data_IF_632655820238
#
_entry.id   IF_632655820238
#
_cell.length_a   1.000
_cell.length_b   1.000
_cell.length_c   1.000
_cell.angle_alpha   90.00
_cell.angle_beta   90.00
_cell.angle_gamma   90.00
#
_symmetry.space_group_name_H-M   'P 1'
#
loop_
_entity.id
_entity.type
_entity.pdbx_description
1 polymer ?
#
# COMPACT_ATOMS: atom_id res chain seq x y z
N UNK A 1 -3.31 6.71 20.34
CA UNK A 1 -3.33 5.10 20.25
C UNK A 1 -3.11 5.26 18.71
N UNK A 2 -2.77 4.10 17.67
CA UNK A 2 -2.98 3.37 16.84
C UNK A 2 -3.77 2.92 15.89
N UNK A 3 -4.21 3.16 14.97
CA UNK A 3 -5.11 2.25 14.60
C UNK A 3 -4.05 1.59 13.50
N UNK A 4 -4.19 0.22 13.14
CA UNK A 4 -3.26 -0.84 12.07
C UNK A 4 -3.92 -1.79 11.38
N UNK A 5 -4.48 -1.33 10.16
CA UNK A 5 -5.17 -1.76 9.39
C UNK A 5 -3.84 -2.41 8.26
N UNK A 6 -4.33 -4.28 8.46
CA UNK A 6 -4.35 -5.30 7.95
C UNK A 6 -5.54 -5.71 6.59
N UNK A 7 -4.78 -5.76 5.61
CA UNK A 7 -5.65 -5.96 4.73
C UNK A 7 -5.19 -7.49 4.08
N UNK A 8 -6.03 -8.12 4.04
CA UNK A 8 -6.17 -10.03 3.87
C UNK A 8 -6.83 -10.20 2.88
N UNK A 9 -6.04 -10.84 1.88
CA UNK A 9 -6.90 -11.79 0.43
C UNK A 9 -6.01 -12.87 0.18
N UNK A 10 -6.77 -14.22 0.95
CA UNK A 10 -6.23 -15.45 0.41
C UNK A 10 -5.00 -15.33 1.23
N UNK A 11 -4.62 -15.28 2.11
CA UNK A 11 -3.13 -14.53 2.62
C UNK A 11 -3.58 -14.88 4.37
N UNK A 12 -3.90 -15.98 4.87
CA UNK A 12 -3.87 -16.46 6.19
C UNK A 12 -2.91 -16.82 6.82
N UNK A 13 -1.74 -17.43 6.22
CA UNK A 13 -0.59 -17.65 6.98
C UNK A 13 -0.18 -16.53 6.81
N UNK A 14 0.17 -15.64 6.07
CA UNK A 14 0.82 -14.20 6.49
C UNK A 14 0.46 -13.81 7.29
N UNK A 15 -1.12 -13.31 7.26
CA UNK A 15 -1.46 -12.19 7.96
C UNK A 15 -1.32 -12.74 9.80
N UNK A 16 -1.15 -13.90 9.88
CA UNK A 16 -1.00 -14.95 11.58
C UNK A 16 0.33 -14.70 11.49
N UNK A 17 1.01 -14.83 10.82
CA UNK A 17 2.65 -14.13 10.99
C UNK A 17 2.74 -13.00 11.43
N UNK A 18 2.25 -12.23 10.58
CA UNK A 18 2.49 -10.21 10.87
C UNK A 18 1.41 -10.71 12.43
N UNK A 19 0.67 -10.76 12.87
CA UNK A 19 -0.12 -10.57 14.24
C UNK A 19 0.39 -11.50 15.27
N UNK A 20 1.13 -12.44 15.01
CA UNK A 20 1.74 -12.68 15.84
C UNK A 20 3.35 -11.88 16.62
N UNK A 21 4.20 -11.39 15.23
CA UNK A 21 4.86 -10.36 15.54
C UNK A 21 4.56 -9.10 16.49
N UNK A 22 3.64 -8.63 15.90
CA UNK A 22 2.84 -7.60 16.56
C UNK A 22 2.12 -8.15 17.77
N UNK A 23 1.44 -8.55 18.02
CA UNK A 23 0.70 -8.81 19.79
C UNK A 23 2.05 -8.67 20.80
N UNK A 24 2.97 -9.45 19.93
CA UNK A 24 4.51 -10.75 21.09
C UNK A 24 5.14 -9.17 21.17
N UNK A 25 5.23 -8.44 20.91
CA UNK A 25 6.13 -7.19 20.97
C UNK A 25 5.74 -5.54 21.42
N UNK A 26 4.18 -5.48 20.66
CA UNK A 26 3.63 -3.80 21.06
C UNK A 26 2.57 -3.28 21.43
N UNK A 27 2.42 -2.74 22.16
CA UNK A 27 1.13 -1.83 23.13
C UNK A 27 1.01 -0.65 22.32
N UNK A 28 -0.17 -0.01 22.68
CA UNK A 28 -0.78 1.42 22.07
C UNK A 28 -1.34 1.11 20.38
N UNK A 29 -2.48 0.41 20.51
CA UNK A 29 -2.28 0.25 19.20
C UNK A 29 -4.04 -1.21 19.19
N UNK A 30 -4.69 -0.83 18.28
CA UNK A 30 -5.94 -1.78 17.66
C UNK A 30 -5.74 -2.67 16.74
N UNK A 31 -5.93 -3.57 15.97
CA UNK A 31 -5.98 -3.64 14.80
C UNK A 31 -7.24 -4.08 14.23
N UNK A 32 -7.56 -3.30 12.94
CA UNK A 32 -8.22 -3.45 11.67
C UNK A 32 -7.95 -4.49 10.52
N UNK A 33 -8.58 -5.64 10.82
CA UNK A 33 -8.42 -7.20 9.76
C UNK A 33 -9.21 -6.43 8.29
N UNK A 34 -8.67 -5.98 7.42
CA UNK A 34 -10.37 -6.26 6.51
C UNK A 34 -9.64 -7.33 5.72
N UNK A 35 -10.61 -8.38 5.69
CA UNK A 35 -10.63 -9.22 4.59
C UNK A 35 -11.34 -9.45 3.65
N UNK A 36 -11.05 -9.06 2.57
CA UNK A 36 -11.14 -8.47 1.02
C UNK A 36 -11.81 -9.78 0.53
N UNK A 37 -12.54 -10.13 1.20
CA UNK A 37 -13.44 -11.74 -0.06
C UNK A 37 -12.34 -12.31 -0.20
N UNK A 38 -11.73 -12.89 0.90
CA UNK A 38 -11.33 -14.32 0.71
C UNK A 38 -11.68 -15.33 0.24
N UNK A 39 -12.00 -16.59 -0.66
CA UNK A 39 -12.26 -17.60 -0.46
C UNK A 39 -11.72 -18.80 -0.34
N UNK A 40 -10.49 -18.65 0.39
CA UNK A 40 -10.03 -19.86 0.96
C UNK A 40 -10.14 -19.76 2.22
N UNK A 41 -9.81 -21.03 3.30
CA UNK A 41 -9.73 -20.81 4.59
C UNK A 41 -8.98 -19.78 5.23
N UNK A 42 -8.87 -18.49 4.95
CA UNK A 42 -8.65 -17.48 5.56
C UNK A 42 -8.82 -16.59 6.69
N UNK A 43 -10.79 -16.45 6.23
CA UNK A 43 -11.55 -15.73 7.78
C UNK A 43 -11.70 -16.89 8.71
N UNK A 44 -11.66 -18.18 8.32
CA UNK A 44 -11.74 -19.00 9.90
C UNK A 44 -10.24 -19.34 10.22
N UNK A 45 -9.64 -19.68 9.93
CA UNK A 45 -7.81 -19.06 10.82
C UNK A 45 -7.45 -18.49 11.45
N UNK A 46 -7.87 -16.97 10.62
CA UNK A 46 -8.09 -15.74 11.37
C UNK A 46 -8.43 -15.81 12.85
N UNK A 47 -9.96 -16.25 12.52
CA UNK A 47 -10.57 -16.24 13.69
C UNK A 47 -10.80 -17.08 14.56
N UNK A 48 -10.01 -18.16 14.47
CA UNK A 48 -9.10 -19.39 15.00
C UNK A 48 -8.37 -18.43 15.66
N UNK A 49 -7.33 -18.07 15.08
CA UNK A 49 -6.01 -17.43 15.96
C UNK A 49 -6.44 -16.10 16.96
N UNK A 50 -7.64 -15.69 16.82
CA UNK A 50 -7.79 -14.27 17.61
C UNK A 50 -8.73 -14.93 18.81
N UNK A 51 -9.39 -16.44 18.97
CA UNK A 51 -10.06 -16.75 19.52
C UNK A 51 -8.77 -17.61 20.58
N UNK A 52 -7.82 -18.27 19.84
CA UNK A 52 -6.91 -18.68 20.89
C UNK A 52 -5.91 -17.55 21.76
N UNK A 53 -5.85 -16.52 21.01
CA UNK A 53 -4.95 -15.50 21.65
C UNK A 53 -6.12 -14.87 22.82
N UNK A 54 -7.05 -15.11 22.65
CA UNK A 54 -7.95 -14.30 23.90
C UNK A 54 -7.94 -12.63 22.75
N UNK A 55 -8.21 -12.28 21.68
CA UNK A 55 -8.11 -10.83 21.67
C UNK A 55 -9.54 -10.37 21.78
N UNK A 56 -10.27 -9.26 22.07
CA UNK A 56 -11.22 -9.09 22.23
C UNK A 56 -11.80 -8.49 21.00
N UNK A 57 -12.36 -9.24 19.92
CA UNK A 57 -12.90 -9.16 18.56
C UNK A 57 -14.04 -8.43 18.15
N UNK A 58 -14.50 -7.58 17.08
CA UNK A 58 -15.56 -6.97 16.70
C UNK A 58 -15.78 -7.32 15.22
N UNK A 59 -16.82 -8.40 14.89
CA UNK A 59 -16.24 -8.80 13.43
C UNK A 59 -17.57 -7.91 12.54
N UNK A 60 -17.67 -7.09 11.48
CA UNK A 60 -18.58 -6.16 10.84
C UNK A 60 -18.42 -6.90 9.62
N UNK A 61 -19.79 -6.99 8.84
CA UNK A 61 -19.78 -7.60 7.45
C UNK A 61 -20.43 -6.18 6.51
N UNK A 62 -19.17 -6.11 5.97
CA UNK A 62 -20.24 -5.09 4.87
C UNK A 62 -20.90 -4.96 3.91
N UNK A 63 -22.10 -4.56 3.89
CA UNK A 63 -23.74 -5.08 2.58
C UNK A 63 -23.61 -4.09 1.62
N UNK A 64 -23.10 -4.28 0.63
CA UNK A 64 -22.81 -3.81 -0.84
C UNK A 64 -22.15 -2.82 -0.79
N UNK A 65 -21.77 -1.57 -1.07
CA UNK A 65 -20.90 -0.43 -0.92
C UNK A 65 -20.91 0.12 0.60
N UNK A 66 -21.58 -0.37 1.53
CA UNK A 66 -21.83 0.33 2.61
C UNK A 66 -20.98 -0.22 3.71
N UNK A 67 -20.06 0.89 3.70
CA UNK A 67 -19.33 -0.26 5.14
C UNK A 67 -19.93 0.26 6.73
N UNK A 68 -20.20 -0.92 7.08
CA UNK A 68 -20.78 -0.87 8.66
C UNK A 68 -19.55 0.16 9.64
N UNK A 69 -20.25 0.79 10.79
CA UNK A 69 -18.79 1.32 11.91
C UNK A 69 -19.13 0.59 13.00
N UNK A 70 -18.24 1.04 14.15
CA UNK A 70 -18.35 0.01 15.17
C UNK A 70 -19.12 0.95 16.09
N UNK A 71 -19.48 0.38 17.36
CA UNK A 71 -20.10 1.12 17.88
C UNK A 71 -19.70 1.41 19.69
N UNK A 72 -18.67 0.69 19.29
CA UNK A 72 -17.58 1.56 20.65
C UNK A 72 -16.45 1.50 20.13
N UNK A 73 -15.42 2.44 21.16
CA UNK A 73 -13.92 2.82 20.72
C UNK A 73 -13.31 1.55 20.95
N UNK A 74 -12.09 0.71 20.39
CA UNK A 74 -11.26 -0.65 20.15
C UNK A 74 -10.55 0.28 21.57
N UNK A 75 -10.13 -0.64 22.38
CA UNK A 75 -9.25 -0.46 23.41
C UNK A 75 -7.75 -0.98 23.25
N UNK A 76 -6.79 -0.74 23.97
CA UNK A 76 -5.46 -1.59 23.21
C UNK A 76 -5.54 -2.67 22.87
N UNK A 77 -4.91 -3.07 21.83
CA UNK A 77 -5.01 -4.57 21.52
C UNK A 77 -6.29 -5.32 21.06
N UNK A 78 -7.40 -4.44 20.62
CA UNK A 78 -8.86 -5.16 20.30
C UNK A 78 -8.33 -5.04 18.79
N UNK A 79 -9.42 -5.77 18.05
CA UNK A 79 -9.42 -6.30 16.67
C UNK A 79 -10.71 -5.81 16.50
N UNK A 80 -11.05 -5.21 15.06
CA UNK A 80 -12.05 -5.14 14.26
C UNK A 80 -11.67 -5.69 13.12
N UNK A 81 -12.55 -7.09 12.78
CA UNK A 81 -12.45 -8.23 11.68
C UNK A 81 -13.26 -7.50 10.61
N UNK A 82 -13.30 -6.79 9.81
CA UNK A 82 -14.35 -6.37 8.47
C UNK A 82 -14.48 -7.22 7.49
N UNK A 83 -15.57 -7.73 7.00
CA UNK A 83 -15.35 -8.87 6.26
C UNK A 83 -15.80 -8.36 4.80
N UNK A 84 -15.38 -7.83 4.03
CA UNK A 84 -15.63 -7.81 2.19
C UNK A 84 -16.44 -8.75 1.90
N UNK A 85 -17.36 -8.19 1.32
CA UNK A 85 -18.03 -9.51 0.19
C UNK A 85 -17.37 -9.35 -0.95
N UNK A 86 -16.24 -8.82 -1.25
CA UNK A 86 -15.80 -8.91 -2.68
C UNK A 86 -14.12 -8.47 -2.53
N UNK A 87 -13.08 -8.80 -3.53
CA UNK A 87 -12.09 -7.84 -3.60
C UNK A 87 -11.92 -6.95 -3.91
N UNK A 88 -11.84 -5.41 -3.38
CA UNK A 88 -12.42 -4.42 -3.02
C UNK A 88 -10.75 -3.80 -4.03
N UNK A 89 -9.64 -4.30 -4.13
CA UNK A 89 -8.52 -3.94 -4.29
C UNK A 89 -7.79 -3.43 -3.22
N UNK A 90 -6.56 -2.79 -3.46
CA UNK A 90 -5.63 -2.51 -2.09
C UNK A 90 -6.41 -1.21 -1.53
N UNK A 91 -6.57 -0.02 -2.53
CA UNK A 91 -6.61 1.39 -1.82
C UNK A 91 -8.11 1.51 -1.09
N UNK A 92 -9.32 0.61 -1.84
CA UNK A 92 -10.58 0.74 -1.24
C UNK A 92 -10.72 -0.56 -0.40
N UNK A 93 -10.23 -1.32 -0.27
CA UNK A 93 -10.04 -2.29 0.80
C UNK A 93 -9.45 -1.50 2.29
N UNK A 94 -8.16 -0.85 2.28
CA UNK A 94 -7.64 -0.39 3.66
C UNK A 94 -8.70 1.19 3.87
N UNK A 95 -9.36 1.14 3.02
CA UNK A 95 -9.95 2.80 3.06
C UNK A 95 -11.35 2.12 3.40
N UNK A 96 -12.10 1.11 3.24
CA UNK A 96 -12.87 1.08 3.88
C UNK A 96 -12.68 0.37 5.65
N UNK A 97 -11.35 0.07 5.62
CA UNK A 97 -10.96 -0.24 7.24
C UNK A 97 -11.32 0.82 7.93
N UNK A 98 -10.53 1.73 7.45
CA UNK A 98 -10.82 2.88 8.74
C UNK A 98 -11.87 3.43 8.21
N UNK A 99 -13.14 4.11 7.35
CA UNK A 99 -14.15 3.80 7.52
C UNK A 99 -15.01 3.51 8.55
N UNK A 100 -14.43 2.43 8.46
CA UNK A 100 -15.21 1.45 9.69
C UNK A 100 -15.28 1.67 11.20
N UNK A 101 -13.86 2.82 11.74
CA UNK A 101 -14.07 3.16 12.51
C UNK A 101 -13.85 5.02 12.78
N UNK A 102 -14.88 5.07 11.74
CA UNK A 102 -15.16 7.01 11.55
C UNK A 102 -15.38 7.46 12.60
N UNK A 103 -16.28 6.58 13.58
CA UNK A 103 -17.01 7.47 14.75
C UNK A 103 -15.53 8.11 15.74
N UNK A 104 -14.76 7.41 15.36
CA UNK A 104 -13.14 7.31 16.88
C UNK A 104 -11.84 7.50 15.87
N UNK A 105 -11.75 8.17 16.12
CA UNK A 105 -10.15 9.14 16.28
C UNK A 105 -8.72 8.70 16.54
N UNK A 106 -8.28 7.49 16.39
CA UNK A 106 -6.97 7.29 16.56
C UNK A 106 -6.00 8.80 16.27
N UNK A 107 -4.82 8.52 17.19
CA UNK A 107 -3.93 9.61 16.89
C UNK A 107 -2.92 9.53 15.53
N UNK A 108 -2.64 8.40 15.46
CA UNK A 108 -2.35 7.72 14.32
C UNK A 108 -2.94 6.57 13.53
N UNK A 109 -3.13 6.68 12.07
CA UNK A 109 -3.67 5.18 11.43
C UNK A 109 -2.37 4.74 10.51
N UNK A 110 -2.16 3.99 10.39
CA UNK A 110 -1.00 2.39 9.78
C UNK A 110 -1.65 1.78 9.13
N UNK A 111 -1.23 1.59 7.53
CA UNK A 111 -1.62 0.67 6.73
C UNK A 111 -0.12 -0.66 6.97
N UNK A 112 -0.61 -1.24 6.77
CA UNK A 112 0.67 -2.20 7.36
C UNK A 112 0.45 -3.52 6.06
N UNK A 113 1.00 -3.90 5.44
CA UNK A 113 1.02 -5.15 4.78
C UNK A 113 1.00 -6.79 5.36
N UNK A 114 0.10 -6.97 5.31
CA UNK A 114 0.18 -8.41 6.09
C UNK A 114 1.29 -9.79 5.75
N UNK A 115 2.19 -9.23 4.69
CA UNK A 115 3.35 -10.01 4.38
C UNK A 115 4.61 -9.25 5.25
N UNK A 116 4.24 -8.81 6.33
CA UNK A 116 5.41 -8.19 7.37
C UNK A 116 5.96 -8.62 8.43
N UNK A 117 6.85 -8.58 9.20
CA UNK A 117 7.20 -9.21 10.46
C UNK A 117 7.90 -8.15 10.70
N UNK A 118 7.12 -7.53 12.04
CA UNK A 118 7.45 -6.56 13.08
C UNK A 118 9.21 -6.69 13.77
N UNK A 119 9.30 -5.56 13.77
CA UNK A 119 10.58 -6.05 15.43
C UNK A 119 10.13 -5.30 16.69
N UNK A 120 10.34 -5.67 17.46
CA UNK A 120 10.36 -4.85 18.64
C UNK A 120 10.47 -3.12 19.46
N UNK A 121 9.33 -2.47 19.54
CA UNK A 121 9.76 -1.60 19.35
C UNK A 121 9.35 -0.60 18.10
N UNK A 122 8.83 -1.06 17.19
CA UNK A 122 8.81 -0.34 15.92
C UNK A 122 7.74 0.52 15.90
N UNK A 123 6.74 0.17 16.62
CA UNK A 123 5.61 1.43 16.39
C UNK A 123 5.86 2.00 17.59
N UNK A 124 6.31 2.09 18.64
CA UNK A 124 6.33 3.08 19.53
C UNK A 124 7.41 4.03 18.71
N UNK A 125 8.81 3.52 18.79
CA UNK A 125 9.53 4.21 17.55
C UNK A 125 9.31 5.31 16.80
N UNK A 126 8.18 4.63 15.75
CA UNK A 126 7.53 5.60 14.61
C UNK A 126 6.65 6.18 15.48
N UNK A 127 6.05 6.61 16.24
CA UNK A 127 4.75 6.99 17.14
C UNK A 127 5.61 8.18 17.76
N UNK A 128 6.70 7.56 18.94
CA UNK A 128 7.41 8.79 19.25
C UNK A 128 8.39 9.89 18.68
N UNK A 129 8.61 9.36 17.46
CA UNK A 129 9.54 10.44 16.50
C UNK A 129 8.54 11.62 15.82
N UNK A 130 7.18 10.72 15.47
CA UNK A 130 6.40 11.42 15.05
C UNK A 130 6.04 12.97 15.81
N UNK A 131 5.89 12.62 17.17
CA UNK A 131 5.09 12.98 18.66
C UNK A 131 6.32 14.26 18.83
N UNK A 132 7.64 13.71 18.41
CA UNK A 132 8.53 14.88 18.65
C UNK A 132 8.80 15.65 17.54
N UNK A 133 8.44 15.29 16.32
CA UNK A 133 8.78 16.24 14.91
C UNK A 133 7.12 16.45 14.24
N UNK A 134 6.51 17.80 14.61
CA UNK A 134 5.38 17.73 14.48
C UNK A 134 4.88 18.13 13.15
N UNK A 135 6.07 18.39 12.34
CA UNK A 135 6.08 19.08 10.83
C UNK A 135 5.82 17.71 9.88
N UNK A 136 6.60 16.66 10.50
CA UNK A 136 6.23 15.75 9.63
C UNK A 136 4.76 15.51 9.99
N UNK A 137 4.02 14.87 8.45
CA UNK A 137 2.74 14.35 8.77
C UNK A 137 2.17 12.94 8.50
N UNK A 138 3.38 12.12 8.24
CA UNK A 138 3.36 10.32 7.95
C UNK A 138 5.01 9.80 7.84
N UNK A 139 4.98 8.63 7.86
CA UNK A 139 6.84 8.30 8.03
C UNK A 139 6.27 6.91 7.72
N UNK A 140 7.19 6.06 7.49
CA UNK A 140 7.79 4.85 7.16
C UNK A 140 8.68 4.61 8.26
N UNK A 141 8.85 3.19 8.56
CA UNK A 141 10.07 2.27 9.10
C UNK A 141 11.07 1.87 7.94
N UNK A 142 11.90 1.71 8.32
CA UNK A 142 13.24 1.07 7.52
C UNK A 142 12.47 -0.30 7.28
N UNK A 143 11.87 -1.06 5.98
CA UNK A 143 12.19 -1.85 5.28
C UNK A 143 12.81 -2.79 5.02
N UNK A 144 13.11 -4.01 5.75
CA UNK A 144 14.38 -4.97 5.11
C UNK A 144 13.56 -5.95 4.54
N UNK A 145 14.54 -6.86 3.82
CA UNK A 145 13.68 -8.08 2.90
C UNK A 145 14.05 -9.28 4.21
N UNK A 146 12.69 -9.84 3.94
CA UNK A 146 12.90 -10.93 5.21
C UNK A 146 13.55 -12.18 5.04
N UNK A 147 14.19 -12.25 3.44
CA UNK A 147 15.05 -13.19 3.13
C UNK A 147 16.06 -12.33 1.99
N UNK A 148 17.46 -11.74 1.96
CA UNK A 148 18.13 -11.88 2.84
C UNK A 148 18.06 -10.54 4.15
N UNK A 149 17.93 -11.24 5.63
CA UNK A 149 17.37 -9.57 6.31
C UNK A 149 18.37 -8.69 6.44
N UNK A 150 19.47 -8.90 6.15
CA UNK A 150 20.45 -7.56 6.14
C UNK A 150 20.27 -6.57 4.86
N UNK A 151 19.49 -6.86 3.69
CA UNK A 151 19.53 -5.83 2.75
C UNK A 151 18.31 -5.02 2.89
N UNK A 152 18.47 -3.86 2.76
CA UNK A 152 16.92 -2.93 2.53
C UNK A 152 16.29 -3.02 1.63
N UNK A 153 15.19 -3.41 1.94
CA UNK A 153 14.15 -3.47 0.51
C UNK A 153 13.50 -1.66 0.43
N UNK A 154 12.83 -0.71 0.87
CA UNK A 154 12.58 0.71 0.84
C UNK A 154 13.08 1.08 2.30
N UNK A 155 13.20 2.34 2.22
CA UNK A 155 13.75 3.39 2.90
C UNK A 155 12.94 4.85 2.46
N UNK A 156 12.00 4.80 1.96
CA UNK A 156 10.99 5.52 1.21
C UNK A 156 12.04 6.26 0.15
N UNK A 157 11.76 6.99 -0.15
CA UNK A 157 12.15 7.70 -1.90
C UNK A 157 12.02 8.90 -2.32
N UNK A 158 12.41 9.55 -3.43
CA UNK A 158 12.61 10.49 -3.98
C UNK A 158 11.51 10.88 -5.56
N UNK A 159 10.20 11.10 -5.21
CA UNK A 159 9.61 11.23 -6.22
C UNK A 159 9.65 12.41 -7.24
N UNK A 160 9.53 12.21 -8.51
CA UNK A 160 9.56 12.49 -9.83
C UNK A 160 8.43 12.55 -10.58
N UNK A 161 8.35 13.86 -11.14
CA UNK A 161 6.93 13.92 -12.19
C UNK A 161 7.17 12.09 -13.21
N UNK A 162 6.16 10.94 -12.55
CA UNK A 162 6.12 9.87 -13.17
C UNK A 162 7.05 8.72 -12.95
N UNK A 163 7.78 8.80 -11.80
CA UNK A 163 9.04 7.99 -11.48
C UNK A 163 9.19 8.51 -10.29
N UNK A 164 10.31 7.30 -9.48
CA UNK A 164 10.38 7.16 -7.93
C UNK A 164 11.74 6.86 -8.31
N UNK A 165 12.30 7.60 -6.70
CA UNK A 165 13.76 6.60 -6.50
C UNK A 165 13.57 6.05 -5.40
N UNK A 166 13.36 4.88 -5.25
CA UNK A 166 14.29 4.24 -3.89
C UNK A 166 15.11 4.61 -3.12
N UNK A 167 15.39 5.16 -1.61
CA UNK A 167 16.31 5.23 -0.96
C UNK A 167 17.00 3.74 -0.49
N UNK A 168 18.43 3.73 -0.58
CA UNK A 168 19.05 2.50 -0.59
C UNK A 168 18.43 0.69 -0.74
N UNK A 169 17.48 0.83 -1.70
CA UNK A 169 17.32 -0.29 -1.93
C UNK A 169 18.38 -1.30 -2.31
N UNK A 170 18.08 -2.52 -1.51
CA UNK A 170 19.51 -3.52 -1.89
C UNK A 170 20.72 -2.93 -1.31
N UNK A 171 20.80 -2.40 -0.45
CA UNK A 171 21.75 -1.84 0.37
C UNK A 171 22.16 -2.44 1.88
N UNK A 172 23.38 -2.33 2.78
CA UNK A 172 23.23 -2.88 4.15
C UNK A 172 22.64 -2.02 4.81
N UNK A 173 22.31 -2.10 5.72
CA UNK A 173 21.89 -0.95 6.76
C UNK A 173 23.30 -0.36 7.50
N UNK A 174 24.12 -1.12 7.48
CA UNK A 174 25.68 -0.74 8.24
C UNK A 174 26.14 0.65 6.72
N UNK A 175 25.58 0.74 6.08
CA UNK A 175 25.35 1.71 5.02
C UNK A 175 24.84 2.86 5.41
N UNK A 176 23.99 3.40 6.34
CA UNK A 176 23.15 4.13 6.21
C UNK A 176 23.00 4.46 7.62
N UNK A 177 23.22 3.57 8.82
CA UNK A 177 23.06 3.39 10.03
C UNK A 177 23.79 4.79 10.60
N UNK A 178 24.33 5.91 10.00
CA UNK A 178 24.92 7.46 10.58
C UNK A 178 23.36 8.50 10.74
N UNK A 179 22.06 7.97 10.01
CA UNK A 179 21.04 8.61 10.35
C UNK A 179 20.51 8.17 11.25
N UNK A 180 19.43 9.33 11.52
CA UNK A 180 18.27 8.69 12.55
C UNK A 180 16.52 8.89 11.61
N UNK A 181 16.78 9.67 10.76
CA UNK A 181 15.75 9.43 9.98
C UNK A 181 16.38 10.18 8.12
N UNK A 182 15.16 10.07 7.19
CA UNK A 182 15.46 10.26 6.45
C UNK A 182 14.24 11.32 5.46
N UNK A 183 14.16 12.49 4.65
CA UNK A 183 13.38 13.20 4.09
C UNK A 183 13.42 12.24 2.92
N UNK A 184 11.91 12.15 3.15
CA UNK A 184 11.19 11.25 1.53
C UNK A 184 10.04 11.98 1.20
N UNK A 185 9.95 11.72 -0.21
CA UNK A 185 8.90 12.79 -0.85
C UNK A 185 8.14 11.34 -1.62
N UNK A 186 8.46 10.12 -1.40
CA UNK A 186 7.59 8.89 -1.96
C UNK A 186 7.58 8.17 -0.77
N UNK A 187 7.04 7.33 -0.73
CA UNK A 187 6.34 6.40 1.07
C UNK A 187 5.59 5.56 -0.01
N UNK A 188 5.65 4.26 0.43
CA UNK A 188 5.09 2.90 -0.07
C UNK A 188 3.85 2.18 0.85
N UNK A 189 2.79 1.91 0.17
CA UNK A 189 2.29 1.54 0.71
C UNK A 189 1.69 0.12 1.87
N UNK A 190 2.73 -0.61 1.83
CA UNK A 190 3.33 -1.60 2.90
C UNK A 190 3.16 -1.28 4.06
N UNK A 191 4.47 -0.05 4.47
CA UNK A 191 4.15 0.15 6.20
C UNK A 191 4.08 1.87 6.26
N UNK A 192 3.38 2.17 5.83
CA UNK A 192 2.76 3.90 6.18
C UNK A 192 2.14 4.15 7.56
N UNK A 193 2.62 5.05 8.73
CA UNK A 193 1.73 5.98 9.53
C UNK A 193 1.66 7.18 9.23
N UNK A 194 0.13 7.74 9.09
CA UNK A 194 -0.10 8.40 8.90
C UNK A 194 -0.70 9.91 10.20
N UNK A 195 -0.52 11.00 10.32
CA UNK A 195 -1.55 11.41 11.41
C UNK A 195 -2.84 11.22 10.66
N UNK A 196 -3.74 11.20 11.58
CA UNK A 196 -5.59 11.04 11.57
C UNK A 196 -6.04 12.67 10.09
N UNK A 197 -5.05 13.65 10.55
CA UNK A 197 -5.12 15.06 10.14
C UNK A 197 -5.63 14.57 8.29
N UNK A 198 -4.72 13.94 7.95
CA UNK A 198 -4.72 13.44 6.63
C UNK A 198 -5.70 12.11 5.93
N UNK A 199 -6.73 11.76 6.72
CA UNK A 199 -7.65 11.31 6.55
C UNK A 199 -8.70 12.23 5.85
N UNK A 200 -9.78 12.06 5.02
CA UNK A 200 -10.57 13.16 4.24
C UNK A 200 -12.03 12.78 4.97
N UNK A 201 -13.06 13.53 4.72
CA UNK A 201 -14.35 13.92 4.88
C UNK A 201 -15.11 12.07 5.37
N UNK A 202 -14.55 10.94 4.75
CA UNK A 202 -15.05 9.67 4.50
C UNK A 202 -14.32 9.02 5.00
N UNK A 203 -12.89 9.35 5.63
CA UNK A 203 -12.08 8.53 6.63
C UNK A 203 -11.36 8.00 5.68
N UNK A 204 -10.74 8.11 4.67
CA UNK A 204 -10.01 7.72 3.83
C UNK A 204 -8.78 8.28 3.20
N UNK A 205 -7.40 7.30 3.41
CA UNK A 205 -6.13 7.87 3.32
C UNK A 205 -5.69 7.93 1.94
N UNK A 206 -6.11 6.74 1.11
CA UNK A 206 -5.51 6.32 -0.67
C UNK A 206 -6.89 7.20 -1.33
N UNK A 207 -6.44 6.85 -2.31
CA UNK A 207 -7.20 7.42 -3.52
C UNK A 207 -8.02 6.16 -3.97
N UNK A 208 -9.48 5.74 -4.34
CA UNK A 208 -10.09 4.42 -4.91
C UNK A 208 -9.65 4.70 -6.38
N UNK A 209 -8.92 5.92 -6.88
CA UNK A 209 -9.02 5.40 -8.41
C UNK A 209 -8.04 4.32 -9.07
N UNK A 210 -7.70 3.92 -8.64
CA UNK A 210 -6.71 2.33 -8.76
C UNK A 210 -7.47 1.03 -7.94
N UNK A 211 -7.28 0.08 -8.94
CA UNK A 211 -8.00 -1.14 -8.03
C UNK A 211 -6.36 -2.00 -7.00
N UNK A 212 -5.34 -1.87 -7.89
CA UNK A 212 -3.96 -1.74 -7.81
C UNK A 212 -3.08 -1.09 -8.69
N UNK A 213 -1.93 -0.55 -7.46
CA UNK A 213 -0.82 -0.16 -8.01
C UNK A 213 -0.99 1.65 -7.91
N UNK A 214 0.27 2.12 -7.93
CA UNK A 214 0.03 3.99 -8.11
C UNK A 214 -0.96 4.67 -7.02
N UNK A 215 -1.52 3.78 -6.40
CA UNK A 215 -2.34 4.19 -4.38
C UNK A 215 -1.50 5.32 -3.86
N UNK A 216 -0.37 4.65 -3.41
CA UNK A 216 1.20 5.06 -2.92
C UNK A 216 1.72 6.15 -3.35
N UNK A 217 1.42 6.14 -5.14
CA UNK A 217 2.13 7.25 -6.04
C UNK A 217 1.38 8.24 -5.94
N UNK A 218 0.14 8.31 -5.67
CA UNK A 218 -0.68 9.48 -5.62
C UNK A 218 -0.85 10.37 -4.10
N UNK A 219 -0.89 9.14 -3.19
CA UNK A 219 -0.51 9.97 -2.18
C UNK A 219 0.37 10.74 -1.74
N UNK A 220 1.73 10.11 -2.25
CA UNK A 220 3.11 11.06 -2.31
C UNK A 220 2.85 12.34 -3.17
N UNK A 221 2.13 12.25 -4.33
CA UNK A 221 2.26 13.35 -5.05
C UNK A 221 1.29 14.52 -4.43
N UNK A 222 -0.05 14.08 -3.85
CA UNK A 222 -0.77 14.94 -2.84
C UNK A 222 -0.24 15.29 -1.77
N UNK A 223 0.70 14.66 -1.11
CA UNK A 223 1.86 15.31 0.27
C UNK A 223 3.07 16.27 -0.38
N UNK A 224 3.87 16.23 -1.27
CA UNK A 224 4.40 16.98 -2.10
C UNK A 224 3.74 17.97 -2.47
N UNK A 225 2.64 18.12 -2.89
CA UNK A 225 1.97 19.23 -3.74
C UNK A 225 1.23 20.19 -2.09
N UNK A 226 0.69 19.36 -1.44
CA UNK A 226 0.32 20.25 0.13
C UNK A 226 1.76 20.52 1.03
N UNK A 227 3.02 20.40 0.06
CA UNK A 227 4.29 20.98 1.09
C UNK A 227 4.14 20.55 2.47
N UNK A 228 3.90 19.07 2.64
CA UNK A 228 3.83 17.87 3.59
C UNK A 228 4.85 16.83 3.97
N UNK A 229 5.99 17.47 4.86
CA UNK A 229 6.70 16.64 5.35
C UNK A 229 6.41 14.81 5.84
N UNK A 230 7.13 14.64 5.47
CA UNK A 230 7.05 12.68 5.26
C UNK A 230 8.74 12.15 5.51
N UNK A 231 8.87 11.07 6.28
CA UNK A 231 10.35 10.76 6.96
C UNK A 231 10.11 8.99 6.93
N UNK A 232 11.55 8.74 6.55
CA UNK A 232 11.80 7.25 7.26
C UNK A 232 12.32 7.52 8.18
N UNK A 233 11.63 6.58 9.00
CA UNK A 233 12.44 6.30 10.32
C UNK A 233 13.45 5.28 10.83
N UNK A 234 14.67 5.43 11.09
CA UNK A 234 15.66 4.24 10.39
C UNK A 234 15.95 2.91 11.74
N UNK A 235 15.58 3.78 12.79
CA UNK A 235 15.43 2.75 13.99
C UNK A 235 14.40 2.29 13.95
N UNK A 236 13.37 2.31 13.27
CA UNK A 236 11.92 1.63 13.31
C UNK A 236 12.45 0.26 12.46
N UNK A 237 12.10 -0.91 12.50
CA UNK A 237 12.68 -1.90 11.42
C UNK A 237 11.38 -3.03 11.22
N UNK A 238 11.14 -3.18 10.40
CA UNK A 238 9.98 -4.07 9.90
C UNK A 238 10.86 -5.39 8.80
N UNK A 239 10.54 -6.46 8.87
CA UNK A 239 10.73 -7.23 7.52
C UNK A 239 9.93 -7.54 6.48
N UNK A 240 10.03 -7.38 5.13
CA UNK A 240 8.75 -7.89 3.97
C UNK A 240 8.86 -9.02 3.41
N UNK A 241 7.96 -9.68 3.43
CA UNK A 241 8.45 -11.18 2.03
C UNK A 241 8.31 -10.91 1.09
N UNK A 242 8.30 -9.91 0.39
CA UNK A 242 8.35 -9.16 -1.00
C UNK A 242 7.65 -10.52 -2.22
N UNK A 243 7.07 -10.19 -2.58
CA UNK A 243 6.38 -10.82 -3.91
C UNK A 243 5.56 -12.07 -3.34
N UNK A 244 5.03 -12.12 -2.18
CA UNK A 244 4.34 -12.99 -1.99
C UNK A 244 2.70 -13.30 -2.77
N UNK A 245 2.56 -11.84 -2.82
CA UNK A 245 0.81 -11.88 -3.69
C UNK A 245 1.67 -11.57 -4.90
N UNK A 246 2.42 -11.86 -5.79
CA UNK A 246 3.11 -12.01 -7.20
C UNK A 246 2.47 -13.11 -7.84
N UNK A 247 1.65 -13.67 -8.13
CA UNK A 247 1.04 -14.95 -9.27
C UNK A 247 2.20 -15.13 -10.48
N UNK A 248 2.05 -16.06 -10.98
CA UNK A 248 2.16 -16.00 -12.49
C UNK A 248 1.96 -15.63 -13.67
N UNK A 249 1.55 -14.01 -13.52
CA UNK A 249 0.84 -13.48 -14.77
C UNK A 249 1.62 -12.79 -15.39
N UNK A 250 1.01 -12.81 -16.77
CA UNK A 250 1.65 -12.53 -17.85
C UNK A 250 2.45 -10.97 -17.33
N UNK A 251 4.16 -11.05 -18.01
CA UNK A 251 4.68 -9.93 -17.79
C UNK A 251 4.30 -8.34 -18.65
N UNK A 252 3.94 -8.90 -20.20
CA UNK A 252 3.04 -7.53 -20.88
C UNK A 252 1.80 -6.85 -20.20
N UNK A 253 1.04 -7.86 -19.54
CA UNK A 253 -0.28 -7.25 -18.87
C UNK A 253 -0.14 -6.57 -17.48
N UNK A 254 0.93 -7.07 -17.37
CA UNK A 254 1.85 -5.87 -15.69
C UNK A 254 2.09 -4.71 -16.53
N UNK A 255 2.79 -4.82 -17.32
CA UNK A 255 3.35 -3.04 -17.79
C UNK A 255 2.44 -2.62 -18.19
N UNK A 256 1.22 -2.89 -19.18
CA UNK A 256 0.30 -2.56 -19.53
C UNK A 256 -0.75 -2.14 -18.49
N UNK A 257 -0.84 -2.94 -17.52
CA UNK A 257 -1.63 -1.90 -16.43
C UNK A 257 -0.84 -0.74 -15.35
N UNK A 258 0.49 -1.56 -15.17
CA UNK A 258 1.13 -0.17 -14.76
C UNK A 258 1.28 1.14 -15.60
N UNK A 259 1.80 0.95 -17.07
CA UNK A 259 1.03 2.40 -17.59
C UNK A 259 0.21 2.83 -18.08
N UNK A 260 -1.26 2.50 -18.09
CA UNK A 260 -2.14 2.81 -17.55
C UNK A 260 -2.36 3.35 -16.34
N UNK A 261 -2.33 2.70 -15.23
CA UNK A 261 -2.48 3.42 -13.82
C UNK A 261 -1.48 4.64 -13.48
N UNK A 262 -0.24 4.24 -14.10
CA UNK A 262 0.69 5.82 -14.29
C UNK A 262 0.23 6.92 -14.88
N UNK A 263 -0.36 6.37 -16.34
CA UNK A 263 -1.00 7.75 -16.97
C UNK A 263 -2.26 8.36 -16.86
N UNK A 264 -2.96 7.67 -15.94
CA UNK A 264 -4.18 8.34 -15.48
C UNK A 264 -3.81 8.95 -14.23
N UNK A 265 -2.79 8.70 -13.47
CA UNK A 265 -2.37 9.50 -12.33
C UNK A 265 -1.52 10.53 -12.76
N UNK A 266 -0.61 10.62 -13.49
CA UNK A 266 -0.16 11.85 -14.42
C UNK A 266 -1.28 12.60 -15.11
N UNK A 267 -2.23 12.51 -15.92
CA UNK A 267 -2.81 12.91 -16.02
C UNK A 267 -3.91 13.90 -15.56
N UNK A 268 -3.92 13.27 -14.12
CA UNK A 268 -5.02 13.30 -12.70
C UNK A 268 -4.14 14.96 -11.84
N UNK A 269 -2.43 14.58 -12.08
CA UNK A 269 -1.84 15.65 -11.49
C UNK A 269 -1.58 16.40 -12.29
N UNK A 270 -1.04 16.35 -13.55
CA UNK A 270 -0.17 17.08 -14.11
C UNK A 270 -1.12 17.96 -15.92
N UNK A 271 -1.14 18.71 -15.66
CA UNK A 271 -2.30 19.15 -16.98
C UNK A 271 -2.02 18.69 -18.37
N UNK A 272 -2.43 18.90 -19.29
CA UNK A 272 -2.96 17.22 -20.42
C UNK A 272 -1.78 18.03 -21.23
N UNK A 273 -0.81 19.36 -21.29
CA UNK A 273 0.59 19.24 -22.21
C UNK A 273 1.74 18.21 -21.44
N UNK A 274 1.54 18.71 -20.49
CA UNK A 274 2.56 17.63 -19.65
C UNK A 274 2.24 16.57 -20.08
N UNK A 275 1.04 16.05 -19.67
CA UNK A 275 0.84 14.26 -19.92
C UNK A 275 1.33 13.77 -21.23
N UNK A 276 0.59 14.68 -22.53
CA UNK A 276 0.90 14.33 -23.56
C UNK A 276 2.68 13.91 -23.56
N UNK A 277 3.63 15.07 -23.16
CA UNK A 277 4.86 14.73 -23.55
C UNK A 277 5.61 13.84 -23.31
N UNK A 278 4.60 13.74 -21.29
CA UNK A 278 5.69 12.73 -20.65
C UNK A 278 5.09 11.14 -21.00
N UNK A 279 3.53 11.30 -21.47
CA UNK A 279 2.89 9.51 -21.82
C UNK A 279 3.91 9.09 -23.22
N UNK A 280 4.30 10.15 -23.94
CA UNK A 280 5.07 9.63 -25.59
C UNK A 280 6.12 9.13 -24.99
N UNK A 281 7.19 10.00 -24.32
CA UNK A 281 8.50 9.76 -23.93
C UNK A 281 8.55 8.80 -22.86
N UNK A 282 7.52 8.25 -21.88
CA UNK A 282 7.28 7.03 -21.28
C UNK A 282 6.98 5.76 -22.60
N UNK A 283 5.96 5.80 -23.42
CA UNK A 283 5.69 5.15 -24.22
C UNK A 283 6.97 4.64 -25.19
N UNK A 284 7.76 5.61 -25.27
CA UNK A 284 9.05 5.10 -26.65
C UNK A 284 9.97 4.37 -25.67
N UNK A 285 10.34 4.85 -24.23
CA UNK A 285 11.51 4.59 -23.28
C UNK A 285 11.08 2.95 -23.44
N UNK A 286 9.54 2.22 -22.76
CA UNK A 286 9.34 1.32 -22.24
C UNK A 286 8.96 0.16 -23.63
N UNK A 287 9.10 1.15 -24.56
CA UNK A 287 9.07 0.05 -25.76
C UNK A 287 9.87 -0.14 -26.44
N UNK A 288 11.00 0.40 -26.07
CA UNK A 288 12.74 0.13 -26.46
C UNK A 288 12.98 -1.15 -25.42
N UNK A 289 13.23 -1.09 -24.27
CA UNK A 289 12.98 -2.09 -23.35
C UNK A 289 12.02 -3.22 -23.39
N UNK A 290 10.76 -3.12 -23.78
CA UNK A 290 10.44 -4.46 -24.19
C UNK A 290 11.22 -4.94 -25.34
N UNK A 291 11.44 -4.53 -26.53
CA UNK A 291 12.12 -4.56 -27.47
C UNK A 291 13.17 -5.45 -27.19
N UNK A 292 13.77 -5.03 -26.38
CA UNK A 292 15.04 -5.44 -25.59
C UNK A 292 15.12 -7.00 -24.71
N UNK A 293 13.86 -6.97 -24.78
CA UNK A 293 13.90 -7.99 -23.49
C UNK A 293 12.99 -8.86 -24.52
N UNK A 294 12.82 -8.96 -25.46
CA UNK A 294 12.64 -9.88 -26.48
C UNK A 294 10.97 -9.97 -27.22
N UNK A 295 10.72 -9.14 -26.29
CA UNK A 295 8.88 -8.79 -27.00
C UNK A 295 8.77 -8.37 -28.81
N UNK A 296 8.06 -8.82 -29.36
CA UNK A 296 7.67 -8.47 -30.96
C UNK A 296 7.29 -6.97 -30.91
N UNK A 297 7.34 -5.99 -32.37
CA UNK A 297 7.40 -5.07 -32.17
C UNK A 297 5.75 -4.98 -32.56
N UNK A 298 4.90 -5.74 -32.90
CA UNK A 298 3.42 -6.37 -33.14
C UNK A 298 3.01 -5.88 -32.25
N UNK A 299 3.49 -6.75 -30.93
CA UNK A 299 2.74 -6.90 -29.08
C UNK A 299 2.72 -5.70 -28.69
N UNK A 300 4.22 -4.97 -28.60
CA UNK A 300 4.88 -3.63 -28.14
C UNK A 300 3.64 -2.62 -28.89
N UNK A 301 3.74 -2.51 -29.86
CA UNK A 301 2.53 -1.76 -30.52
C UNK A 301 1.14 -1.64 -29.77
N UNK A 302 0.65 -3.00 -30.19
CA UNK A 302 -0.91 -3.33 -29.80
C UNK A 302 -1.00 -2.82 -27.71
N UNK A 303 0.08 -3.38 -27.67
CA UNK A 303 0.35 -2.75 -25.88
C UNK A 303 -0.11 -0.89 -25.79
N UNK A 304 0.55 -0.45 -25.85
CA UNK A 304 0.67 0.68 -26.22
C UNK A 304 -0.33 2.02 -27.16
N UNK A 305 -0.69 0.97 -27.92
CA UNK A 305 -2.14 1.73 -28.26
C UNK A 305 -3.27 1.68 -28.04
N UNK A 306 -3.31 0.83 -26.80
CA UNK A 306 -3.96 0.38 -25.90
C UNK A 306 -4.26 1.31 -24.61
N UNK A 307 -3.04 1.31 -24.74
CA UNK A 307 -2.61 2.07 -22.94
C UNK A 307 -2.84 3.50 -23.25
N UNK A 308 -2.92 4.50 -24.76
CA UNK A 308 -3.25 5.59 -24.75
C UNK A 308 -4.65 5.47 -24.85
N UNK A 309 -5.60 4.56 -25.19
CA UNK A 309 -6.73 4.56 -26.01
C UNK A 309 -7.28 4.36 -23.94
N UNK A 310 -6.62 3.67 -23.01
CA UNK A 310 -7.65 3.58 -22.17
C UNK A 310 -7.25 4.30 -20.96
N UNK A 311 -6.09 4.65 -20.89
CA UNK A 311 -5.96 5.86 -20.45
C UNK A 311 -6.40 7.54 -20.12
N UNK A 312 -6.93 7.65 -21.52
CA UNK A 312 -7.29 8.93 -21.58
C UNK A 312 -9.01 8.43 -21.76
N UNK A 313 -9.56 7.54 -21.50
CA UNK A 313 -11.12 7.08 -21.81
C UNK A 313 -11.89 7.27 -20.01
N UNK A 314 -10.23 6.37 -19.24
CA UNK A 314 -10.84 5.91 -18.17
C UNK A 314 -10.14 6.93 -17.03
N UNK A 315 -11.22 7.35 -16.20
CA UNK A 315 -10.69 8.26 -15.29
C UNK A 315 -9.91 7.71 -13.79
N UNK A 316 -9.98 5.63 -13.83
CA UNK A 316 -9.90 5.25 -12.70
C UNK A 316 -9.87 3.68 -12.94
N UNK A 317 -8.85 2.53 -12.82
CA UNK A 317 -9.04 1.57 -12.90
C UNK A 317 -9.57 0.19 -12.14
N UNK A 318 -10.52 0.02 -12.64
CA UNK A 318 -11.82 -1.00 -12.28
C UNK A 318 -10.90 -2.58 -12.05
N UNK A 319 -11.27 -3.75 -10.98
CA UNK A 319 -10.87 -4.48 -10.80
C UNK A 319 -11.68 -5.48 -12.13
N UNK A 320 -12.22 -5.22 -13.09
CA UNK A 320 -12.01 -6.11 -14.41
C UNK A 320 -11.06 -5.68 -15.49
N UNK A 321 -10.89 -4.14 -15.38
CA UNK A 321 -9.73 -3.78 -16.12
C UNK A 321 -8.50 -4.72 -15.90
N UNK A 322 -7.79 -4.19 -14.57
CA UNK A 322 -6.89 -5.04 -13.49
C UNK A 322 -6.79 -6.86 -14.47
N UNK A 323 -7.98 -7.33 -13.74
CA UNK A 323 -7.84 -9.36 -14.35
C UNK A 323 -7.83 -9.14 -15.69
N UNK A 324 -8.97 -8.47 -16.75
CA UNK A 324 -8.56 -8.72 -18.04
C UNK A 324 -7.08 -8.44 -18.44
N UNK A 325 -6.16 -7.25 -17.82
CA UNK A 325 -4.93 -6.85 -17.93
C UNK A 325 -3.80 -8.21 -17.64
N UNK A 326 -3.86 -8.86 -16.81
CA UNK A 326 -3.16 -10.14 -15.93
C UNK A 326 -3.38 -11.19 -16.58
N UNK A 327 -4.70 -11.48 -17.53
CA UNK A 327 -4.76 -12.15 -18.44
C UNK A 327 -4.61 -12.69 -19.88
N UNK A 328 -3.90 -11.43 -20.03
CA UNK A 328 -3.41 -11.07 -21.28
C UNK A 328 -2.13 -11.90 -21.23
N UNK A 329 -1.55 -13.04 -22.25
CA UNK A 329 -0.39 -13.27 -22.65
C UNK A 329 0.15 -12.48 -23.42
N UNK A 330 -0.24 -12.05 -24.37
CA UNK A 330 0.60 -11.75 -25.19
C UNK A 330 -0.77 -10.27 -25.99
N UNK A 331 0.30 -9.16 -26.43
CA UNK A 331 -0.98 -7.88 -26.74
C UNK A 331 -0.94 -8.16 -28.12
#
# INVERSE_FOLDING_TARGET
MTAIVLLNWNGATDTIACLDSLYATETGFFVIIADNGSQDDSVARITSWLNANNINTVTLNRVGERTPQIATPPSNRDCVLLLNNENLGFAAGNNAALECIKPYTPDYVMLLNNDTLVTPGFLRTLTSWLDAHSEYVAATPRIQYNNPRHLVWNCGGKLYPGHRRYYYARKSYEEIREHDHIDITFITGCALIARRELLDTDNHLLTNRFFFGEEDFDFSIRMSRAHRHMACVLDSLIYHKVNASVGNHSHTGRVYIAAVNRAINMRHHYGKAFFYLWFTLFTLYTSLWLLRSGNSLRSTRRLFSRAWRDARRHDSVTRGMFQWALSQKDF
#
